data_IF_845504438965
#
_entry.id   IF_845504438965
#
_cell.length_a   1.000
_cell.length_b   1.000
_cell.length_c   1.000
_cell.angle_alpha   90.00
_cell.angle_beta   90.00
_cell.angle_gamma   90.00
#
_symmetry.space_group_name_H-M   'P 1'
#
loop_
_entity.id
_entity.type
_entity.pdbx_description
1 polymer ?
#
# COMPACT_ATOMS: atom_id res chain seq x y z
N UNK A 1 9.25 31.37 14.53
CA UNK A 1 8.63 30.73 14.72
C UNK A 1 7.93 29.83 14.28
N UNK A 2 7.58 29.41 13.06
CA UNK A 2 6.90 28.60 12.22
C UNK A 2 5.90 27.67 12.64
N UNK A 3 4.67 28.49 12.52
CA UNK A 3 3.56 27.46 12.45
C UNK A 3 3.26 26.50 11.36
N UNK A 4 2.08 25.35 11.71
CA UNK A 4 2.01 24.08 11.14
C UNK A 4 1.53 24.86 9.83
N UNK A 5 1.61 24.59 8.27
CA UNK A 5 1.39 24.88 7.08
C UNK A 5 -0.13 24.27 7.40
N UNK A 6 -1.36 25.66 6.41
CA UNK A 6 -3.08 25.82 7.04
C UNK A 6 -3.35 24.47 6.13
N UNK A 7 -2.40 24.11 5.48
CA UNK A 7 -3.39 22.57 4.37
C UNK A 7 -3.40 21.36 5.71
N UNK A 8 -2.65 21.09 6.41
CA UNK A 8 -2.25 20.04 6.99
C UNK A 8 -3.13 19.89 8.02
N UNK A 9 -3.41 18.46 8.24
CA UNK A 9 -4.44 18.16 9.26
C UNK A 9 -3.72 16.68 9.46
N UNK A 10 -5.02 16.43 10.92
CA UNK A 10 -4.28 14.97 11.35
C UNK A 10 -4.90 14.14 9.96
N UNK A 11 -3.81 13.27 10.20
CA UNK A 11 -3.82 11.71 9.06
C UNK A 11 -5.13 11.65 9.57
N UNK A 12 -5.78 10.78 7.82
CA UNK A 12 -7.35 10.21 7.96
C UNK A 12 -6.86 8.94 7.92
N UNK A 13 -5.94 8.56 6.97
CA UNK A 13 -5.61 7.02 6.94
C UNK A 13 -5.18 6.65 8.56
N UNK A 14 -4.47 7.63 8.89
CA UNK A 14 -3.73 6.88 10.29
C UNK A 14 -4.88 6.94 11.23
N UNK A 15 -5.77 7.84 11.19
CA UNK A 15 -6.53 7.58 12.03
C UNK A 15 -7.89 5.97 11.78
N UNK A 16 -7.81 5.82 10.95
CA UNK A 16 -8.30 4.76 11.07
C UNK A 16 -7.92 3.18 10.77
N UNK A 17 -6.31 3.63 11.26
CA UNK A 17 -5.38 2.49 11.53
C UNK A 17 -5.50 1.89 13.05
N UNK A 18 -5.69 3.37 13.42
CA UNK A 18 -5.64 3.60 15.07
C UNK A 18 -7.39 2.82 15.63
N UNK A 19 -8.42 2.72 14.71
CA UNK A 19 -9.77 2.47 15.21
C UNK A 19 -10.00 1.21 15.29
N UNK A 20 -9.02 0.23 14.28
CA UNK A 20 -8.78 -1.63 14.65
C UNK A 20 -7.69 -2.20 13.61
N UNK A 21 -8.37 -3.61 13.37
CA UNK A 21 -7.47 -3.67 12.52
C UNK A 21 -7.53 -4.11 11.20
N UNK A 22 -8.87 -3.97 10.82
CA UNK A 22 -10.09 -3.86 9.50
C UNK A 22 -9.25 -3.38 8.13
N UNK A 23 -8.53 -2.32 9.12
CA UNK A 23 -7.30 -1.98 7.61
C UNK A 23 -6.52 -2.18 7.48
N UNK A 24 -5.71 -3.41 8.54
CA UNK A 24 -4.01 -4.26 8.11
C UNK A 24 -4.17 -4.84 7.06
N UNK A 25 -3.27 -5.21 6.57
CA UNK A 25 -2.66 -6.26 5.71
C UNK A 25 -3.32 -7.73 6.06
N UNK A 26 -2.86 -7.80 7.41
CA UNK A 26 -3.24 -9.26 8.40
C UNK A 26 -4.84 -9.45 8.13
N UNK A 27 -5.70 -8.52 8.16
CA UNK A 27 -7.15 -8.49 8.19
C UNK A 27 -7.37 -9.46 6.50
N UNK A 28 -7.23 -8.44 5.64
CA UNK A 28 -7.16 -9.17 4.49
C UNK A 28 -6.54 -10.37 3.58
N UNK A 29 -5.47 -10.53 4.65
CA UNK A 29 -5.08 -11.73 4.05
C UNK A 29 -5.68 -13.18 4.70
N UNK A 30 -6.73 -13.26 5.67
CA UNK A 30 -7.51 -14.05 5.69
C UNK A 30 -8.44 -14.58 4.91
N UNK A 31 -8.56 -15.69 5.35
CA UNK A 31 -9.77 -16.07 4.16
C UNK A 31 -11.13 -15.71 4.57
N UNK A 32 -12.00 -15.41 3.69
CA UNK A 32 -13.46 -15.05 4.66
C UNK A 32 -14.26 -16.23 4.33
N UNK A 33 -15.28 -16.26 5.11
CA UNK A 33 -16.70 -17.28 4.79
C UNK A 33 -17.19 -16.70 3.72
N UNK A 34 -18.08 -17.77 3.09
CA UNK A 34 -19.28 -17.61 2.32
C UNK A 34 -20.56 -16.89 3.38
N UNK A 35 -21.52 -16.80 2.66
CA UNK A 35 -22.97 -16.28 4.05
C UNK A 35 -23.55 -17.31 4.83
N UNK A 36 -23.67 -18.97 4.32
CA UNK A 36 -23.53 -19.82 4.66
C UNK A 36 -22.42 -20.16 5.53
N UNK A 37 -21.48 -19.71 5.56
CA UNK A 37 -19.90 -20.06 6.59
C UNK A 37 -19.70 -21.74 6.51
N UNK A 38 -20.15 -22.47 5.50
CA UNK A 38 -19.91 -24.00 5.19
C UNK A 38 -18.67 -23.78 4.09
N UNK A 39 -18.39 -22.63 3.69
CA UNK A 39 -17.17 -22.52 2.75
C UNK A 39 -16.26 -21.37 3.01
N UNK A 40 -15.13 -21.52 2.35
CA UNK A 40 -14.11 -20.23 2.15
C UNK A 40 -14.51 -19.32 0.77
N UNK A 41 -15.01 -18.15 0.72
CA UNK A 41 -14.78 -17.44 -0.46
C UNK A 41 -14.05 -17.14 -1.59
N UNK A 42 -12.81 -16.99 -1.07
CA UNK A 42 -11.59 -16.45 -1.34
C UNK A 42 -10.41 -17.50 -1.23
N UNK A 43 -10.61 -18.39 -1.01
CA UNK A 43 -9.85 -19.92 -1.12
C UNK A 43 -10.60 -20.99 -1.04
N UNK A 44 -9.68 -21.02 -2.33
CA UNK A 44 -10.15 -23.07 -3.16
C UNK A 44 -8.96 -23.72 -2.84
N UNK A 45 -9.07 -24.98 -3.08
CA UNK A 45 -7.95 -25.91 -3.68
C UNK A 45 -8.55 -26.24 -4.99
N UNK A 46 -7.30 -26.63 -5.70
CA UNK A 46 -7.21 -27.43 -6.88
C UNK A 46 -6.46 -28.56 -6.72
N UNK A 47 -7.18 -29.51 -7.00
CA UNK A 47 -6.73 -30.92 -6.64
C UNK A 47 -5.57 -31.53 -7.82
N UNK A 48 -5.95 -31.11 -9.41
CA UNK A 48 -4.79 -31.34 -9.99
C UNK A 48 -3.65 -30.42 -10.37
N UNK A 49 -3.84 -29.50 -9.80
CA UNK A 49 -2.49 -28.50 -9.60
C UNK A 49 -1.71 -28.93 -8.52
N UNK A 50 -2.11 -29.20 -6.88
CA UNK A 50 -2.15 -29.88 -5.83
C UNK A 50 -1.82 -28.24 -5.14
N UNK A 51 -2.19 -27.45 -5.24
CA UNK A 51 -2.20 -25.44 -5.13
C UNK A 51 -3.63 -25.14 -4.66
N UNK A 52 -3.38 -24.11 -4.29
CA UNK A 52 -4.74 -23.19 -4.16
C UNK A 52 -4.90 -22.57 -5.31
N UNK A 53 -6.35 -22.81 -5.94
CA UNK A 53 -6.92 -22.16 -7.04
C UNK A 53 -6.48 -19.92 -7.45
N UNK A 54 -5.95 -20.42 -8.24
CA UNK A 54 -5.84 -19.03 -8.79
C UNK A 54 -7.26 -18.46 -9.25
N UNK A 55 -7.21 -16.87 -8.62
CA UNK A 55 -8.39 -16.00 -8.71
C UNK A 55 -7.58 -14.60 -9.39
N UNK A 56 -8.11 -14.21 -10.65
CA UNK A 56 -8.27 -13.09 -10.85
C UNK A 56 -8.51 -11.86 -10.69
N UNK A 57 -8.11 -10.65 -10.57
CA UNK A 57 -9.08 -9.58 -9.82
C UNK A 57 -9.26 -8.74 -11.30
N UNK A 58 -10.35 -7.94 -10.91
CA UNK A 58 -10.82 -6.95 -12.22
C UNK A 58 -9.71 -5.93 -12.62
N UNK A 59 -8.74 -5.43 -11.57
CA UNK A 59 -7.81 -4.83 -11.11
C UNK A 59 -6.41 -5.56 -10.79
N UNK A 60 -5.37 -5.87 -11.38
CA UNK A 60 -4.35 -5.88 -11.26
C UNK A 60 -3.17 -5.24 -11.52
N UNK A 61 -2.47 -4.22 -11.06
CA UNK A 61 -1.47 -3.67 -11.53
C UNK A 61 0.09 -3.50 -10.58
N UNK A 62 1.32 -3.14 -10.78
CA UNK A 62 2.14 -2.13 -9.69
C UNK A 62 2.15 -0.71 -10.21
N UNK A 63 1.72 -0.76 -8.91
CA UNK A 63 2.62 1.14 -8.20
C UNK A 63 3.95 1.28 -8.37
N UNK A 64 4.21 2.45 -8.75
CA UNK A 64 5.79 2.32 -8.61
C UNK A 64 5.91 3.97 -7.89
N UNK A 65 5.77 4.19 -6.67
CA UNK A 65 6.17 5.66 -5.78
C UNK A 65 7.64 5.83 -6.25
N UNK A 66 7.40 7.38 -7.30
CA UNK A 66 8.86 7.90 -7.39
C UNK A 66 9.58 9.01 -6.49
N UNK A 67 8.59 10.35 -6.42
CA UNK A 67 8.99 10.99 -5.67
C UNK A 67 8.02 12.17 -5.24
N UNK A 68 7.82 12.83 -3.90
CA UNK A 68 7.28 14.30 -3.93
C UNK A 68 7.80 15.31 -3.97
N UNK A 69 7.60 16.27 -4.34
CA UNK A 69 8.13 17.54 -4.68
C UNK A 69 7.28 18.83 -3.99
N UNK A 70 8.25 19.67 -4.01
CA UNK A 70 7.34 20.74 -3.20
C UNK A 70 6.61 20.67 -1.66
N UNK A 71 6.52 19.91 -0.95
CA UNK A 71 5.80 19.51 -0.25
C UNK A 71 6.25 20.37 1.22
N UNK A 72 5.55 20.89 1.79
CA UNK A 72 5.72 22.50 3.02
C UNK A 72 6.59 21.47 3.97
N UNK A 73 7.07 22.36 4.61
CA UNK A 73 7.98 21.90 5.96
C UNK A 73 6.76 22.45 7.19
N UNK A 74 6.53 21.23 7.89
CA UNK A 74 6.39 22.17 8.76
C UNK A 74 6.92 23.06 10.07
N UNK A 75 6.64 24.14 11.09
CA UNK A 75 6.80 24.88 11.84
C UNK A 75 7.96 24.30 12.90
N UNK A 76 9.44 24.71 13.58
CA UNK A 76 9.81 24.14 14.66
C UNK A 76 9.37 23.52 16.09
N UNK A 77 7.82 23.72 16.01
CA UNK A 77 7.34 23.43 17.20
C UNK A 77 7.01 21.58 17.42
N UNK A 78 7.29 21.48 16.31
CA UNK A 78 7.18 19.62 16.05
C UNK A 78 9.09 18.77 15.46
N UNK A 79 9.43 18.22 16.22
CA UNK A 79 10.44 17.11 15.31
C UNK A 79 9.60 16.00 14.21
N UNK A 80 10.47 16.27 13.42
CA UNK A 80 9.71 15.03 12.36
C UNK A 80 10.36 13.99 12.45
N UNK A 81 9.83 12.61 12.65
CA UNK A 81 10.22 11.49 13.13
C UNK A 81 10.49 10.90 11.43
N UNK A 82 9.06 10.45 11.11
CA UNK A 82 9.70 9.81 9.50
C UNK A 82 8.47 10.84 8.36
N UNK A 83 8.68 10.70 7.33
CA UNK A 83 7.96 10.77 6.13
C UNK A 83 7.78 9.64 5.66
N UNK A 84 6.39 9.63 5.17
CA UNK A 84 6.05 8.07 4.44
C UNK A 84 4.23 8.80 3.27
N UNK A 85 4.11 8.05 2.67
CA UNK A 85 2.84 7.94 1.93
C UNK A 85 2.22 6.62 2.08
N UNK A 86 0.87 7.11 2.75
CA UNK A 86 -0.50 5.92 2.80
C UNK A 86 -0.92 5.85 1.68
N UNK A 87 -1.53 4.97 1.19
CA UNK A 87 -2.00 4.43 0.01
C UNK A 87 -2.95 3.37 0.56
N UNK A 88 -4.15 3.70 -0.14
CA UNK A 88 -5.44 2.66 0.40
C UNK A 88 -6.53 2.60 -1.69
N UNK A 89 -7.34 1.61 -1.96
CA UNK A 89 -8.37 2.10 -2.79
C UNK A 89 -9.19 2.25 -1.93
N UNK A 90 -9.89 3.10 -2.99
CA UNK A 90 -11.03 4.20 -2.71
C UNK A 90 -12.00 4.21 -3.98
N UNK A 91 -13.17 4.47 -3.02
CA UNK A 91 -14.35 4.52 -4.29
C UNK A 91 -14.86 5.37 -4.27
N UNK A 92 -14.01 6.70 -3.62
CA UNK A 92 -14.63 8.19 -3.86
C UNK A 92 -15.27 8.73 -2.29
N UNK A 93 -15.56 7.55 -1.69
CA UNK A 93 -16.60 7.73 -0.34
C UNK A 93 -15.86 7.16 0.89
N UNK A 94 -15.57 5.59 0.73
CA UNK A 94 -14.97 5.27 1.52
C UNK A 94 -13.61 4.12 1.09
N UNK A 95 -12.71 4.16 2.16
CA UNK A 95 -11.68 2.49 2.12
C UNK A 95 -12.43 0.92 1.82
N UNK A 96 -11.77 0.63 0.60
CA UNK A 96 -11.85 -0.98 0.56
C UNK A 96 -11.02 -1.96 0.36
N UNK A 97 -9.75 -1.15 0.91
CA UNK A 97 -8.32 -2.34 0.70
C UNK A 97 -7.88 -1.90 2.38
N UNK A 98 -6.71 -2.62 2.63
CA UNK A 98 -5.79 -2.42 3.78
C UNK A 98 -4.90 -0.94 3.54
N UNK A 99 -4.48 -0.54 4.19
CA UNK A 99 -3.91 0.53 4.00
C UNK A 99 -2.12 0.61 3.92
N UNK A 100 -1.76 0.48 2.94
CA UNK A 100 -0.42 0.33 2.69
C UNK A 100 0.29 1.54 3.30
N UNK A 101 1.63 1.77 3.73
CA UNK A 101 2.37 2.77 4.24
C UNK A 101 3.88 2.66 3.20
N UNK A 102 4.29 3.43 2.93
CA UNK A 102 5.85 3.64 2.52
C UNK A 102 6.30 4.63 2.83
N UNK A 103 7.40 4.95 3.65
CA UNK A 103 8.17 5.31 3.83
C UNK A 103 9.23 6.15 3.15
N UNK A 104 9.81 7.23 3.21
CA UNK A 104 9.89 8.00 1.93
C UNK A 104 11.43 8.50 2.79
N UNK A 105 12.30 8.53 1.73
CA UNK A 105 14.05 8.97 2.01
C UNK A 105 14.11 10.59 1.95
N UNK A 106 15.08 11.26 2.51
CA UNK A 106 14.89 12.78 2.00
C UNK A 106 16.04 13.15 2.63
N UNK A 107 16.77 14.18 1.85
CA UNK A 107 18.17 15.04 2.22
C UNK A 107 17.85 16.09 2.97
N UNK A 108 18.55 17.16 4.34
CA UNK A 108 18.96 18.16 4.56
C UNK A 108 19.10 19.37 3.43
N UNK A 109 19.39 19.35 2.58
CA UNK A 109 19.25 20.22 1.69
C UNK A 109 18.67 20.48 0.79
N UNK A 110 17.57 19.70 0.82
CA UNK A 110 16.16 19.41 -0.13
C UNK A 110 15.08 18.77 0.45
N UNK A 111 14.75 19.80 1.76
CA UNK A 111 13.68 19.50 2.78
C UNK A 111 12.55 18.90 2.11
N UNK A 112 11.88 19.34 1.35
CA UNK A 112 10.88 19.73 0.50
C UNK A 112 10.60 18.38 -0.64
N UNK A 113 11.43 17.58 -1.04
CA UNK A 113 12.06 16.48 -1.91
C UNK A 113 12.04 15.04 -1.22
N UNK A 114 10.83 14.34 -0.97
CA UNK A 114 11.13 13.19 -1.30
C UNK A 114 11.08 12.27 -1.85
N UNK A 115 11.68 10.98 -1.59
CA UNK A 115 12.58 9.93 -2.57
C UNK A 115 12.42 8.31 -2.12
N UNK A 116 11.84 7.68 -2.64
CA UNK A 116 11.26 6.49 -2.69
C UNK A 116 12.40 5.42 -3.26
N UNK A 117 12.46 4.35 -3.07
CA UNK A 117 13.58 3.43 -3.50
C UNK A 117 12.70 2.31 -4.49
N UNK A 118 12.97 2.55 -5.59
CA UNK A 118 11.78 1.49 -6.23
C UNK A 118 11.74 0.23 -6.40
N UNK A 119 13.33 -0.01 -6.20
CA UNK A 119 13.70 -1.78 -5.69
C UNK A 119 14.20 -1.90 -4.79
N UNK A 120 13.43 -2.26 -3.62
CA UNK A 120 14.16 -3.01 -2.65
C UNK A 120 15.35 -4.20 -2.78
N UNK A 121 16.54 -4.32 -2.88
CA UNK A 121 17.56 -5.16 -3.68
C UNK A 121 18.32 -5.29 -2.11
N UNK A 122 18.67 -6.88 -1.63
CA UNK A 122 19.17 -7.02 -0.46
C UNK A 122 18.70 -6.32 0.92
N UNK A 123 19.76 -5.85 1.55
CA UNK A 123 19.22 -5.53 3.13
C UNK A 123 18.79 -3.95 3.06
N UNK A 124 18.02 -3.33 2.18
CA UNK A 124 17.22 -2.31 2.23
C UNK A 124 15.77 -2.73 2.73
N UNK A 125 15.33 -1.96 3.59
CA UNK A 125 13.67 -1.78 4.49
C UNK A 125 12.90 -1.86 3.54
N UNK A 126 11.80 -3.20 3.41
CA UNK A 126 10.87 -3.01 2.86
C UNK A 126 9.91 -2.15 2.85
N UNK A 127 10.10 -1.16 4.29
CA UNK A 127 9.55 0.16 4.50
C UNK A 127 9.54 1.00 3.18
N UNK A 128 10.95 1.01 2.76
CA UNK A 128 11.26 2.48 1.59
C UNK A 128 10.88 1.56 0.29
N UNK A 129 10.35 0.31 0.22
CA UNK A 129 10.00 -0.18 -1.28
C UNK A 129 8.56 0.75 -1.79
N UNK A 130 9.40 1.42 -2.73
CA UNK A 130 8.27 2.04 -3.81
C UNK A 130 7.48 1.16 -4.79
N UNK A 131 7.67 -0.08 -4.96
CA UNK A 131 7.03 -0.82 -5.82
C UNK A 131 6.01 -2.19 -4.87
N UNK A 132 4.87 -1.72 -5.49
CA UNK A 132 4.01 -1.96 -4.53
C UNK A 132 2.62 -2.80 -5.96
N UNK A 133 2.41 -3.82 -5.02
CA UNK A 133 0.86 -4.48 -6.25
C UNK A 133 -0.41 -3.92 -5.66
N UNK A 134 -1.28 -3.78 -6.72
CA UNK A 134 -2.51 -3.46 -5.84
C UNK A 134 -3.27 -4.18 -6.55
N UNK A 135 -4.40 -4.87 -5.78
CA UNK A 135 -5.22 -5.81 -6.34
C UNK A 135 -6.60 -5.27 -5.81
N UNK A 136 -7.48 -5.58 -6.62
CA UNK A 136 -9.17 -5.17 -6.51
C UNK A 136 -10.12 -5.78 -7.27
N UNK A 137 -11.37 -6.40 -6.68
CA UNK A 137 -12.69 -6.78 -7.28
C UNK A 137 -13.79 -6.10 -7.33
N UNK A 138 -13.58 -4.58 -6.87
CA UNK A 138 -14.53 -4.02 -6.51
C UNK A 138 -15.24 -3.41 -7.72
N UNK A 139 -16.66 -3.37 -8.04
CA UNK A 139 -17.40 -2.90 -9.10
C UNK A 139 -17.53 -1.47 -9.24
N UNK A 140 -16.81 -0.83 -8.20
CA UNK A 140 -17.46 0.88 -8.01
C UNK A 140 -16.64 1.19 -9.70
N UNK A 141 -17.77 2.30 -10.16
CA UNK A 141 -17.01 3.20 -10.99
C UNK A 141 -15.78 3.99 -10.69
N UNK A 142 -16.24 4.73 -9.44
CA UNK A 142 -15.15 5.39 -9.20
C UNK A 142 -13.71 4.84 -8.49
N UNK A 143 -13.83 3.27 -8.30
CA UNK A 143 -12.79 2.75 -7.87
C UNK A 143 -11.43 3.62 -8.32
N UNK A 144 -10.75 3.71 -7.11
CA UNK A 144 -9.11 4.55 -7.34
C UNK A 144 -8.29 4.43 -6.16
N UNK A 145 -7.06 4.81 -6.43
CA UNK A 145 -5.93 4.70 -5.24
C UNK A 145 -5.97 6.25 -4.58
N UNK A 146 -6.19 6.30 -3.30
CA UNK A 146 -6.38 7.48 -2.18
C UNK A 146 -4.85 7.49 -1.25
N UNK A 147 -4.22 8.57 -1.75
CA UNK A 147 -2.59 8.55 -1.25
C UNK A 147 -2.95 9.75 -0.52
N UNK A 148 -2.35 9.78 0.42
CA UNK A 148 -1.91 10.56 1.97
C UNK A 148 -0.27 10.67 2.44
N UNK A 149 0.26 11.66 1.89
CA UNK A 149 1.43 12.28 2.71
C UNK A 149 1.38 12.52 3.84
N UNK A 150 2.34 11.90 4.87
CA UNK A 150 2.05 11.26 6.39
C UNK A 150 3.86 12.17 6.73
N UNK A 151 3.64 13.18 7.73
CA UNK A 151 4.47 13.31 8.78
C UNK A 151 4.23 12.42 10.11
N UNK A 152 5.52 11.66 10.37
CA UNK A 152 5.19 10.98 12.11
C UNK A 152 5.67 12.21 12.84
N UNK A 153 5.56 12.81 14.64
CA UNK A 153 6.19 13.80 15.06
C UNK A 153 6.14 13.41 16.04
N UNK A 154 6.85 14.14 16.67
CA UNK A 154 7.13 14.50 18.36
C UNK A 154 6.76 16.02 18.48
N UNK A 155 5.58 16.63 19.54
CA UNK A 155 5.44 17.56 19.74
C UNK A 155 6.54 18.61 20.63
N UNK A 156 7.48 18.93 20.09
CA UNK A 156 8.73 19.36 21.35
C UNK A 156 8.11 20.23 22.40
N UNK A 157 7.28 20.96 22.69
CA UNK A 157 6.79 21.35 24.23
C UNK A 157 6.08 19.83 25.29
N UNK A 158 5.19 19.12 24.36
CA UNK A 158 4.10 18.42 25.40
C UNK A 158 5.08 16.97 25.44
N UNK A 159 5.97 16.63 24.06
CA UNK A 159 6.59 15.06 23.79
C UNK A 159 5.23 14.28 23.40
N UNK A 160 4.32 14.84 23.01
CA UNK A 160 3.14 13.88 22.29
C UNK A 160 3.42 13.61 20.87
N UNK A 161 3.09 12.33 21.04
CA UNK A 161 3.52 12.14 19.15
C UNK A 161 2.55 12.20 18.88
N UNK A 162 2.39 11.83 16.96
CA UNK A 162 1.31 11.91 16.71
C UNK A 162 1.53 11.52 14.57
N UNK A 163 0.59 12.52 13.72
CA UNK A 163 0.61 11.95 12.83
C UNK A 163 -0.14 13.22 11.86
N UNK A 164 0.45 13.67 10.98
CA UNK A 164 0.15 14.89 9.86
C UNK A 164 -0.09 14.77 8.57
N UNK A 165 -1.39 14.86 8.08
CA UNK A 165 -1.35 14.87 6.66
C UNK A 165 -1.02 16.49 6.22
N UNK A 166 0.24 16.01 5.18
CA UNK A 166 0.50 16.94 4.37
C UNK A 166 0.06 17.32 2.89
N UNK A 167 -1.38 16.64 2.98
CA UNK A 167 -1.64 16.58 1.51
C UNK A 167 -1.73 15.37 0.71
N UNK A 168 -2.95 14.87 0.31
CA UNK A 168 -3.39 13.98 -0.24
C UNK A 168 -4.63 14.10 -1.64
N UNK A 169 -3.91 13.12 -2.54
CA UNK A 169 -5.09 13.02 -3.70
C UNK A 169 -5.09 11.94 -4.20
N UNK A 170 -6.46 11.76 -5.12
CA UNK A 170 -7.34 10.47 -5.81
C UNK A 170 -7.18 10.41 -7.30
N UNK A 171 -6.19 8.95 -7.22
CA UNK A 171 -6.34 8.71 -8.15
C UNK A 171 -7.43 7.80 -9.25
N UNK A 172 -8.11 7.85 -9.74
CA UNK A 172 -8.95 7.24 -10.79
C UNK A 172 -8.57 6.40 -11.34
N UNK A 173 -8.82 5.04 -11.63
CA UNK A 173 -8.42 3.56 -12.11
C UNK A 173 -9.68 4.00 -13.49
N UNK A 174 -10.64 4.43 -13.50
CA UNK A 174 -11.34 4.56 -14.83
C UNK A 174 -11.56 5.99 -14.95
N UNK A 175 -11.36 6.31 -16.67
CA UNK A 175 -12.46 7.20 -16.89
C UNK A 175 -13.88 7.35 -16.90
N UNK A 176 -14.57 8.37 -17.22
CA UNK A 176 -15.93 8.44 -17.34
C UNK A 176 -16.46 8.18 -18.04
N UNK A 177 -16.14 6.94 -18.86
CA UNK A 177 -16.61 6.30 -19.96
C UNK A 177 -16.62 4.44 -19.49
N UNK A 178 -15.46 4.59 -18.38
CA UNK A 178 -15.25 3.50 -17.46
C UNK A 178 -14.14 2.35 -17.68
N UNK A 179 -13.06 3.02 -18.74
CA UNK A 179 -12.16 2.58 -19.56
C UNK A 179 -10.86 2.93 -18.55
N UNK A 180 -10.30 1.86 -18.43
CA UNK A 180 -8.63 2.34 -17.48
C UNK A 180 -8.16 2.86 -17.90
N UNK A 181 -7.59 3.82 -17.04
CA UNK A 181 -6.67 4.47 -17.05
C UNK A 181 -5.05 3.74 -17.78
N UNK A 182 -4.23 4.35 -18.59
CA UNK A 182 -3.22 3.76 -18.96
C UNK A 182 -1.81 3.52 -18.18
N UNK A 183 -1.38 2.67 -18.34
CA UNK A 183 -0.03 2.43 -17.73
C UNK A 183 1.17 3.63 -18.14
N UNK A 184 1.31 4.16 -17.07
CA UNK A 184 2.12 5.55 -17.40
C UNK A 184 2.75 5.96 -16.05
N UNK A 185 3.58 7.40 -16.10
CA UNK A 185 3.88 8.16 -15.20
C UNK A 185 2.65 9.15 -15.06
N UNK A 186 2.24 9.43 -13.77
CA UNK A 186 1.91 10.10 -13.09
C UNK A 186 2.13 11.32 -12.62
N UNK A 187 1.98 12.81 -12.88
CA UNK A 187 2.19 13.78 -11.85
C UNK A 187 0.96 14.28 -11.21
N UNK A 188 1.11 14.08 -9.97
CA UNK A 188 -0.95 13.88 -9.17
C UNK A 188 -0.18 15.27 -8.14
N UNK A 189 -0.91 16.38 -8.33
CA UNK A 189 -0.81 17.73 -7.65
C UNK A 189 -2.01 17.02 -6.22
N UNK A 190 -1.50 17.57 -5.06
CA UNK A 190 -1.55 17.39 -3.91
C UNK A 190 -2.85 18.62 -3.33
N UNK A 191 -3.78 17.90 -2.66
CA UNK A 191 -4.69 18.87 -1.96
C UNK A 191 -4.25 18.74 -0.85
N UNK A 192 -4.78 20.35 0.16
CA UNK A 192 -5.00 20.55 1.36
C UNK A 192 -5.81 19.89 2.04
N UNK A 193 -6.08 19.94 3.71
CA UNK A 193 -7.29 19.33 4.45
C UNK A 193 -7.14 18.07 4.18
N UNK A 194 -8.41 17.23 4.13
CA UNK A 194 -8.90 15.86 4.59
C UNK A 194 -8.85 15.42 2.83
N UNK A 195 -9.56 14.04 2.76
CA UNK A 195 -10.37 13.67 1.38
C UNK A 195 -11.90 14.02 1.63
N UNK A 196 -12.35 14.13 2.74
CA UNK A 196 -13.81 14.80 3.11
C UNK A 196 -13.63 16.58 3.19
N UNK A 197 -12.58 17.14 3.30
CA UNK A 197 -12.87 18.41 3.34
C UNK A 197 -11.86 18.74 1.64
N UNK A 198 -12.69 18.71 0.57
CA UNK A 198 -12.08 18.96 -0.62
C UNK A 198 -12.27 20.71 -0.67
N UNK A 199 -11.44 21.48 -1.07
CA UNK A 199 -11.17 22.75 -1.73
C UNK A 199 -10.38 23.65 -0.86
N UNK A 200 -9.05 22.57 0.05
CA UNK A 200 -8.44 23.61 1.13
C UNK A 200 -7.09 23.23 0.18
N UNK A 201 -6.15 24.52 0.03
CA UNK A 201 -4.94 24.01 -0.64
C UNK A 201 -3.86 23.77 0.49
N UNK A 202 -2.82 22.76 -0.33
CA UNK A 202 -1.57 22.75 0.52
C UNK A 202 -0.67 23.40 1.30
N UNK A 203 -0.53 24.76 0.69
CA UNK A 203 0.32 25.90 0.78
C UNK A 203 -0.22 27.55 0.34
N UNK A 204 -0.94 28.38 0.99
CA UNK A 204 -1.65 29.34 0.32
C UNK A 204 -0.58 30.50 0.12
N UNK A 205 0.26 30.42 0.25
CA UNK A 205 1.75 31.18 0.54
C UNK A 205 1.76 31.26 -1.45
N UNK A 206 1.65 30.00 -1.66
CA UNK A 206 1.64 29.95 -3.11
C UNK A 206 0.32 30.34 -4.36
N UNK A 207 -0.45 30.49 -3.85
CA UNK A 207 -1.50 31.51 -4.54
C UNK A 207 -1.51 33.23 -4.17
N UNK A 208 -1.05 32.89 -2.83
CA UNK A 208 -1.27 34.97 -2.56
C UNK A 208 -0.46 35.82 -3.43
N UNK A 209 0.28 34.88 -4.35
CA UNK A 209 1.63 36.30 -4.76
C UNK A 209 1.17 36.64 -6.49
N UNK A 210 -0.20 36.40 -6.81
CA UNK A 210 -0.33 36.15 -8.28
C UNK A 210 -1.81 37.49 -8.59
N UNK A 211 -1.59 38.68 -9.07
CA UNK A 211 -2.47 38.91 -10.39
C UNK A 211 -2.08 38.79 -11.85
N UNK A 212 -2.89 38.10 -12.48
CA UNK A 212 -2.74 38.77 -13.83
C UNK A 212 -1.70 38.19 -15.20
N UNK A 213 -0.99 36.97 -14.51
CA UNK A 213 -0.19 36.56 -16.17
C UNK A 213 0.12 35.34 -15.98
N UNK A 214 -0.35 34.77 -17.42
CA UNK A 214 0.73 33.45 -17.89
C UNK A 214 1.65 32.87 -17.53
N UNK A 215 2.71 33.98 -17.74
CA UNK A 215 3.98 33.29 -17.30
C UNK A 215 4.21 32.96 -15.73
N UNK A 216 3.95 33.79 -15.06
CA UNK A 216 3.38 33.51 -13.76
C UNK A 216 2.50 32.63 -13.23
N UNK A 217 1.25 32.20 -14.09
CA UNK A 217 0.05 31.38 -13.65
C UNK A 217 1.16 29.41 -13.76
N UNK A 218 2.32 29.86 -14.88
CA UNK A 218 2.89 28.18 -15.21
C UNK A 218 4.30 28.88 -14.37
N UNK A 219 5.07 29.18 -13.21
CA UNK A 219 5.67 29.29 -12.35
C UNK A 219 4.88 28.73 -11.14
N UNK A 220 3.41 29.22 -11.09
CA UNK A 220 3.18 28.55 -9.82
C UNK A 220 2.54 27.30 -9.36
N UNK A 221 2.35 26.96 -11.10
CA UNK A 221 2.63 25.28 -11.00
C UNK A 221 3.45 24.69 -10.86
N UNK A 222 4.62 24.53 -10.91
CA UNK A 222 5.95 24.50 -10.76
C UNK A 222 6.41 24.06 -9.48
N UNK A 223 5.51 25.06 -8.32
CA UNK A 223 5.68 25.48 -7.56
C UNK A 223 4.60 24.51 -6.32
N UNK A 224 3.92 23.91 -6.61
CA UNK A 224 2.19 23.19 -6.05
C UNK A 224 3.10 22.00 -5.32
N UNK A 225 2.78 21.36 -4.40
CA UNK A 225 3.08 19.85 -3.73
C UNK A 225 2.64 18.74 -4.57
N UNK A 226 3.31 18.20 -5.04
CA UNK A 226 2.83 17.27 -5.79
C UNK A 226 3.46 15.91 -5.55
N UNK A 227 2.98 14.85 -5.94
CA UNK A 227 2.99 13.08 -6.12
C UNK A 227 3.51 12.49 -7.82
N UNK A 228 4.83 12.02 -7.78
CA UNK A 228 4.88 11.07 -8.99
C UNK A 228 5.05 9.57 -8.78
N UNK A 229 3.78 8.93 -9.44
CA UNK A 229 3.74 8.05 -9.25
C UNK A 229 4.11 7.20 -10.63
N UNK A 230 4.11 5.48 -10.92
CA UNK A 230 4.04 5.41 -12.11
C UNK A 230 3.11 3.75 -11.95
N UNK A 231 2.22 3.57 -12.92
CA UNK A 231 1.16 2.65 -12.97
C UNK A 231 2.53 1.59 -14.50
N UNK A 232 2.27 0.40 -14.09
CA UNK A 232 2.75 -0.59 -14.55
C UNK A 232 1.60 -1.71 -14.81
N UNK A 233 1.42 -2.49 -16.37
CA UNK A 233 0.73 -3.63 -16.33
C UNK A 233 1.84 -4.85 -15.52
N UNK A 234 1.18 -5.76 -15.43
CA UNK A 234 1.74 -7.52 -14.72
C UNK A 234 2.32 -8.04 -16.01
N UNK A 235 3.47 -8.55 -16.17
CA UNK A 235 3.94 -9.93 -16.44
C UNK A 235 3.27 -10.97 -16.30
N UNK A 236 3.00 -11.90 -16.98
CA UNK A 236 2.66 -13.19 -16.69
C UNK A 236 2.94 -13.85 -15.55
N UNK A 237 4.60 -13.86 -15.37
CA UNK A 237 4.60 -14.11 -13.80
C UNK A 237 4.15 -14.00 -12.60
N UNK A 238 4.32 -12.33 -12.53
CA UNK A 238 3.35 -11.57 -11.86
C UNK A 238 2.54 -11.37 -11.57
N UNK A 239 1.42 -11.78 -12.88
CA UNK A 239 -0.40 -11.80 -12.50
C UNK A 239 -0.16 -13.37 -12.44
N UNK A 240 0.48 -14.41 -12.78
CA UNK A 240 -0.14 -15.77 -12.41
C UNK A 240 0.34 -15.94 -10.46
N UNK A 241 1.55 -15.89 -10.09
CA UNK A 241 1.63 -15.04 -8.34
C UNK A 241 0.36 -14.48 -7.62
N UNK A 242 0.68 -13.58 -8.32
CA UNK A 242 -0.71 -12.33 -7.27
C UNK A 242 -2.06 -12.89 -7.51
N UNK A 243 -2.23 -14.17 -8.63
CA UNK A 243 -3.72 -14.34 -8.66
C UNK A 243 -4.05 -15.62 -7.50
N UNK A 244 -2.87 -15.81 -6.76
CA UNK A 244 -3.13 -16.81 -5.60
C UNK A 244 -3.14 -15.81 -4.11
N UNK A 245 -3.30 -14.63 -4.32
CA UNK A 245 -3.73 -13.70 -3.51
C UNK A 245 -5.08 -13.77 -2.99
N UNK A 246 -5.27 -12.79 -2.29
CA UNK A 246 -6.98 -12.23 -2.11
C UNK A 246 -7.30 -11.38 -3.06
N UNK A 247 -8.62 -11.18 -3.63
CA UNK A 247 -9.08 -10.51 -4.81
C UNK A 247 -8.54 -8.76 -4.68
N UNK A 248 -8.99 -8.77 -3.09
CA UNK A 248 -8.37 -6.78 -2.72
C UNK A 248 -7.36 -7.12 -2.03
N UNK A 249 -6.23 -6.32 -2.09
CA UNK A 249 -5.19 -5.99 -1.62
C UNK A 249 -3.78 -5.47 -2.28
N UNK A 250 -3.37 -4.69 -0.93
CA UNK A 250 -2.22 -3.59 -1.61
C UNK A 250 -1.19 -4.52 -0.52
N UNK A 251 0.01 -4.72 -1.21
CA UNK A 251 1.26 -4.74 -0.85
C UNK A 251 2.78 -4.38 -0.97
N UNK A 252 3.57 -4.57 -0.78
CA UNK A 252 4.70 -4.59 -1.71
C UNK A 252 5.61 -5.94 -2.36
N UNK A 253 5.91 -5.19 -3.20
CA UNK A 253 6.37 -6.43 -4.17
C UNK A 253 7.11 -7.24 -3.62
N UNK A 254 8.18 -6.74 -2.71
CA UNK A 254 9.13 -7.91 -1.96
C UNK A 254 8.95 -8.90 -1.31
N UNK A 255 7.18 -8.59 -1.10
CA UNK A 255 6.70 -9.75 -0.14
C UNK A 255 5.45 -10.76 -0.93
N UNK A 256 5.52 -10.52 -1.96
CA UNK A 256 4.88 -11.45 -2.80
C UNK A 256 4.69 -12.97 -2.77
N UNK A 257 6.14 -13.56 -2.75
CA UNK A 257 5.95 -15.04 -2.03
C UNK A 257 5.98 -15.30 -0.59
N UNK A 258 6.16 -14.74 0.31
CA UNK A 258 6.30 -14.85 0.98
C UNK A 258 4.58 -15.02 1.63
N UNK A 259 3.57 -14.19 1.38
CA UNK A 259 2.11 -13.57 1.07
C UNK A 259 1.31 -14.79 0.36
N UNK A 260 1.79 -15.53 -0.79
CA UNK A 260 1.53 -16.73 -1.72
C UNK A 260 1.94 -18.01 -0.85
N UNK A 261 3.25 -17.79 -0.05
CA UNK A 261 3.40 -19.40 0.52
C UNK A 261 2.55 -19.36 2.20
N UNK A 262 2.16 -18.04 2.44
CA UNK A 262 1.46 -18.44 3.85
C UNK A 262 -0.24 -18.63 3.47
N UNK A 263 -0.48 -18.34 1.90
CA UNK A 263 -1.88 -18.39 1.31
C UNK A 263 -1.54 -20.27 0.81
N UNK A 264 -0.91 -20.67 0.82
CA UNK A 264 -0.60 -21.82 0.22
C UNK A 264 -0.50 -23.24 1.78
N UNK A 265 -0.13 -22.62 2.61
CA UNK A 265 -0.11 -23.40 4.14
C UNK A 265 -1.67 -23.22 4.28
N UNK A 266 -2.44 -21.75 4.35
CA UNK A 266 -4.23 -21.55 4.54
C UNK A 266 -4.94 -22.88 3.71
N UNK A 267 -4.32 -23.07 2.97
CA UNK A 267 -4.88 -23.98 1.40
C UNK A 267 -4.62 -25.61 2.46
N UNK A 268 -3.58 -25.55 2.63
CA UNK A 268 -3.54 -27.04 2.57
C UNK A 268 -3.76 -27.65 4.18
N UNK A 269 -3.76 -26.71 5.52
CA UNK A 269 -4.32 -26.78 6.63
C UNK A 269 -5.88 -26.66 6.59
N UNK A 270 -6.80 -25.83 5.89
CA UNK A 270 -7.65 -25.63 5.76
C UNK A 270 -8.78 -26.47 5.29
N UNK A 271 -8.71 -26.83 4.14
CA UNK A 271 -9.11 -27.55 3.06
C UNK A 271 -8.66 -28.76 2.66
N UNK A 272 -7.30 -28.97 2.52
CA UNK A 272 -6.39 -30.53 2.04
C UNK A 272 -6.61 -31.41 3.30
N UNK A 273 -5.87 -31.11 4.23
CA UNK A 273 -5.87 -32.06 4.80
C UNK A 273 -6.80 -31.92 6.36
N UNK A 274 -7.81 -31.72 5.91
CA UNK A 274 -9.51 -31.77 6.67
C UNK A 274 -9.92 -32.79 6.05
N UNK A 275 -10.33 -34.07 7.07
CA UNK A 275 -10.99 -35.29 7.11
C UNK A 275 -12.77 -34.56 6.58
N UNK A 276 -13.11 -33.59 7.01
CA UNK A 276 -13.93 -32.91 6.42
C UNK A 276 -13.99 -31.08 6.32
N UNK A 277 -14.62 -30.43 5.76
CA UNK A 277 -14.93 -28.96 5.98
C UNK A 277 -15.83 -28.70 6.88
N UNK A 278 -16.34 -29.68 6.92
CA UNK A 278 -17.42 -29.46 8.64
C UNK A 278 -17.30 -29.78 9.98
N UNK A 279 -15.84 -30.15 10.10
CA UNK A 279 -15.58 -30.11 11.10
C UNK A 279 -14.90 -29.06 12.04
N UNK A 280 -15.22 -29.16 13.05
CA UNK A 280 -15.02 -28.12 14.11
C UNK A 280 -13.62 -28.62 15.23
N UNK A 281 -13.05 -29.25 14.51
CA UNK A 281 -12.05 -29.49 15.35
C UNK A 281 -10.73 -28.47 15.23
N UNK A 282 -9.73 -28.18 16.60
CA UNK A 282 -9.09 -27.36 16.76
C UNK A 282 -8.13 -27.36 15.97
N UNK A 283 -8.03 -26.23 15.10
CA UNK A 283 -6.70 -26.64 14.41
C UNK A 283 -5.55 -25.50 14.66
N UNK A 284 -4.51 -26.53 15.59
CA UNK A 284 -3.43 -26.18 16.42
C UNK A 284 -2.31 -25.90 14.87
N UNK A 285 -2.08 -24.67 13.98
CA UNK A 285 -1.01 -24.44 13.47
C UNK A 285 -0.31 -23.08 13.60
N UNK A 286 1.00 -23.17 14.35
CA UNK A 286 1.25 -22.28 14.67
C UNK A 286 1.88 -21.34 13.71
N UNK A 287 2.10 -21.06 12.13
CA UNK A 287 2.31 -20.66 11.24
C UNK A 287 0.89 -19.57 10.91
N UNK A 288 -0.22 -20.46 10.74
CA UNK A 288 -1.63 -19.81 10.91
C UNK A 288 -2.01 -18.40 12.07
N UNK A 289 -1.40 -18.89 13.02
CA UNK A 289 -1.70 -18.05 14.28
C UNK A 289 -0.47 -16.85 14.20
N UNK A 290 0.51 -16.85 13.64
CA UNK A 290 1.65 -16.16 13.65
C UNK A 290 1.76 -15.59 12.89
N UNK A 291 1.94 -15.63 11.51
CA UNK A 291 2.32 -14.96 10.27
C UNK A 291 1.52 -13.69 9.83
N UNK A 292 0.27 -13.72 10.56
CA UNK A 292 -0.58 -12.05 10.33
C UNK A 292 -0.30 -11.64 11.52
N UNK A 293 0.02 -11.59 12.49
CA UNK A 293 1.03 -10.50 13.42
C UNK A 293 2.27 -10.16 12.95
N UNK A 294 2.95 -10.95 12.61
CA UNK A 294 4.06 -10.82 11.73
C UNK A 294 4.21 -10.09 10.61
N UNK A 295 3.18 -10.13 9.74
CA UNK A 295 2.85 -9.04 8.58
C UNK A 295 3.06 -7.42 8.79
N UNK A 296 2.43 -7.34 10.21
CA UNK A 296 2.10 -5.95 10.68
C UNK A 296 3.35 -5.14 11.23
N UNK A 297 4.66 -6.48 11.48
CA UNK A 297 6.03 -6.24 11.71
C UNK A 297 7.22 -6.06 10.67
N UNK A 298 7.24 -4.55 10.62
CA UNK A 298 8.46 -4.46 8.94
C UNK A 298 9.27 -5.40 9.27
N UNK A 299 10.31 -5.02 10.20
CA UNK A 299 11.49 -5.79 10.67
C UNK A 299 11.51 -7.07 10.72
N UNK A 300 10.77 -7.84 11.14
CA UNK A 300 10.49 -9.21 11.06
C UNK A 300 10.15 -9.90 10.17
N UNK A 301 9.31 -9.10 8.89
CA UNK A 301 9.09 -9.36 7.36
C UNK A 301 10.36 -9.23 7.05
N UNK A 302 11.18 -8.57 7.09
CA UNK A 302 12.78 -8.01 6.13
C UNK A 302 13.52 -9.01 6.64
N UNK A 303 13.74 -9.54 7.54
CA UNK A 303 14.19 -10.34 7.96
C UNK A 303 13.98 -12.63 7.95
N UNK A 304 12.46 -12.33 7.44
CA UNK A 304 12.03 -13.64 6.60
C UNK A 304 11.92 -13.50 5.16
N UNK A 305 12.56 -11.98 4.32
CA UNK A 305 12.71 -11.93 3.05
C UNK A 305 13.84 -11.98 3.12
N UNK A 306 14.69 -11.65 3.91
CA UNK A 306 16.15 -11.60 3.71
C UNK A 306 16.75 -13.34 3.97
N UNK A 307 15.84 -14.07 4.51
CA UNK A 307 15.99 -15.89 4.94
C UNK A 307 16.22 -16.28 3.36
N UNK A 308 14.62 -16.28 3.05
CA UNK A 308 13.91 -16.24 1.74
C UNK A 308 14.73 -15.95 0.78
N UNK A 309 15.30 -14.97 0.43
CA UNK A 309 16.43 -14.50 -0.23
C UNK A 309 17.65 -15.56 -1.07
N UNK A 310 17.79 -15.43 0.73
CA UNK A 310 19.16 -16.34 0.54
C UNK A 310 19.15 -17.92 0.13
N UNK A 311 17.92 -18.79 0.65
CA UNK A 311 17.73 -19.57 0.46
C UNK A 311 17.36 -19.85 -0.60
N UNK A 312 16.64 -19.19 -1.54
CA UNK A 312 16.51 -19.11 -2.72
C UNK A 312 17.67 -18.99 -3.79
N UNK A 313 18.73 -18.47 -3.41
CA UNK A 313 19.99 -18.33 -3.99
C UNK A 313 21.23 -19.64 -3.85
N UNK A 314 20.64 -20.59 -2.98
CA UNK A 314 21.07 -21.95 -2.66
C UNK A 314 20.38 -23.10 -3.46
N UNK A 315 19.72 -22.43 -4.04
CA UNK A 315 19.06 -23.57 -4.96
C UNK A 315 19.45 -23.42 -6.38
N UNK A 316 19.17 -24.96 -7.25
CA UNK A 316 19.51 -25.33 -8.26
C UNK A 316 18.54 -24.96 -8.82
N UNK A 317 18.41 -24.17 -10.03
CA UNK A 317 17.80 -24.06 -10.93
C UNK A 317 16.36 -25.03 -11.09
N UNK A 318 16.52 -25.80 -11.36
CA UNK A 318 15.88 -27.64 -11.14
C UNK A 318 15.19 -27.55 -9.94
N UNK A 319 15.74 -26.94 -8.78
CA UNK A 319 14.98 -26.88 -7.53
C UNK A 319 14.11 -25.50 -7.52
N UNK A 320 14.59 -24.83 -7.97
CA UNK A 320 13.73 -23.67 -8.03
C UNK A 320 12.51 -24.11 -8.61
N UNK A 321 12.41 -24.61 -9.65
CA UNK A 321 10.91 -24.95 -10.72
C UNK A 321 10.08 -25.50 -9.27
N UNK A 322 10.52 -26.69 -8.76
CA UNK A 322 10.06 -27.46 -7.38
C UNK A 322 9.55 -26.59 -6.64
N UNK A 323 10.16 -25.42 -6.12
CA UNK A 323 9.71 -24.64 -5.10
C UNK A 323 9.17 -23.70 -4.86
N UNK A 324 9.00 -22.64 -6.22
CA UNK A 324 8.04 -22.01 -6.64
C UNK A 324 6.92 -22.79 -7.24
N UNK A 325 6.60 -24.18 -7.78
CA UNK A 325 5.30 -24.65 -7.81
C UNK A 325 4.74 -25.48 -6.74
N UNK A 326 5.55 -25.41 -5.78
CA UNK A 326 4.38 -25.53 -4.58
C UNK A 326 3.47 -24.28 -4.07
#
# INVERSE_FOLDING_TARGET
MGAIPAGFRPSTLFQLLEEGNQFQASYFLQPELTPSQLAFRDLMWDAKTGTIRSRPSRVSLILTLWSCKMIPVPGGSIQVLSRHVRLCLFDGSKVLSNIHTVRATWQPKKPKTWTFSPQVTGTLPCLLDGDCFIRSNSSSPDLGILFELGISYIRNSTGERGELSCGWVFLKLFDASGIPIPAKTYELFLNGGTPAEKGVEVDPSVSRRAPGSVFYQMMTMRRQPQLLVKLRSLNRRSRDLLSLLPETLIGSMCYIHLLVFYRQVLGDVLLKDRMSMQSADLISNPILATFPKLLEQPDVMDALRSSWAEKESTLKRSEKVMYFSM
#
